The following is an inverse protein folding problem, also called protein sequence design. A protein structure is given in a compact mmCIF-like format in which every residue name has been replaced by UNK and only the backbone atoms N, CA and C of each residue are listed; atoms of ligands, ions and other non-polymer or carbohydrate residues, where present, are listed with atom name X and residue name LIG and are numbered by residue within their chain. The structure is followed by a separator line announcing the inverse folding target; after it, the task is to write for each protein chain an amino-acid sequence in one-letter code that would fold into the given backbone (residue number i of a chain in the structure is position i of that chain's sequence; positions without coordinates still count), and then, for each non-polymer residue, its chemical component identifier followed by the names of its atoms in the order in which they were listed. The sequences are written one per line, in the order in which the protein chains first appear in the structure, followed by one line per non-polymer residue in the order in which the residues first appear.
data_IF_703620411911
#
_entry.id   IF_703620411911
#
_cell.length_a   1.000
_cell.length_b   1.000
_cell.length_c   1.000
_cell.angle_alpha   90.00
_cell.angle_beta   90.00
_cell.angle_gamma   90.00
#
_symmetry.space_group_name_H-M   'P 1'
#
loop_
_entity.id
_entity.type
_entity.pdbx_description
1 polymer ?
#
# COMPACT_ATOMS: atom_id res chain seq x y z
N UNK A 1 19.09 22.44 -3.19
CA UNK A 1 17.53 22.02 -3.43
C UNK A 1 16.77 22.54 -2.95
N UNK A 2 15.55 23.26 -3.19
CA UNK A 2 14.89 23.71 -2.10
C UNK A 2 14.13 23.18 -2.53
N UNK A 3 13.62 22.57 -0.85
CA UNK A 3 12.78 21.55 -0.75
C UNK A 3 10.71 23.06 -1.14
N UNK A 4 10.29 22.18 -2.29
CA UNK A 4 8.91 22.69 -2.52
C UNK A 4 7.76 22.86 -1.25
N UNK A 5 7.92 23.41 -0.40
CA UNK A 5 6.97 23.32 0.66
C UNK A 5 5.93 24.00 0.20
N UNK A 6 4.93 22.34 -0.23
CA UNK A 6 3.58 22.74 -0.30
C UNK A 6 2.69 23.59 0.31
N UNK A 7 1.72 24.22 0.57
CA UNK A 7 1.15 25.29 1.86
C UNK A 7 0.23 23.65 2.36
N UNK A 8 0.72 24.00 3.61
CA UNK A 8 0.05 22.61 4.66
C UNK A 8 -1.24 23.40 4.53
N UNK A 9 -2.18 22.81 4.25
CA UNK A 9 -3.68 22.74 4.03
C UNK A 9 -3.89 23.07 5.43
N UNK A 10 -4.79 23.89 5.75
CA UNK A 10 -5.35 24.43 7.03
C UNK A 10 -6.20 22.83 8.02
N UNK A 11 -5.50 22.59 9.11
CA UNK A 11 -5.74 21.77 9.45
C UNK A 11 -7.66 21.62 10.02
N UNK A 12 -8.53 20.95 9.68
CA UNK A 12 -9.87 20.76 9.92
C UNK A 12 -10.42 19.93 10.95
N UNK A 13 -11.36 21.06 12.00
CA UNK A 13 -11.56 20.56 13.22
C UNK A 13 -13.15 19.63 12.68
N UNK A 14 -13.76 18.75 13.33
CA UNK A 14 -15.05 18.73 13.12
C UNK A 14 -15.77 18.97 14.79
N UNK A 15 -16.02 20.20 14.90
CA UNK A 15 -17.16 20.23 15.94
C UNK A 15 -18.80 19.63 16.13
N UNK A 16 -19.04 18.93 16.89
CA UNK A 16 -20.28 18.39 17.29
C UNK A 16 -20.65 18.56 18.75
N UNK A 17 -22.02 18.99 18.65
CA UNK A 17 -22.58 19.64 19.73
C UNK A 17 -23.81 20.07 19.71
N UNK A 18 -24.82 19.98 20.59
CA UNK A 18 -26.10 20.42 20.28
C UNK A 18 -26.58 22.00 20.57
N UNK A 19 -26.26 22.24 21.11
CA UNK A 19 -26.10 23.20 21.60
C UNK A 19 -25.62 24.73 20.72
N UNK A 20 -25.93 25.65 19.97
CA UNK A 20 -25.42 26.40 19.31
C UNK A 20 -24.96 27.68 19.30
N UNK A 21 -25.21 28.17 20.78
CA UNK A 21 -24.00 28.85 21.45
C UNK A 21 -22.98 28.67 21.50
N UNK A 22 -22.70 27.43 22.35
CA UNK A 22 -20.96 26.52 22.36
C UNK A 22 -20.64 26.42 20.75
N UNK A 23 -21.46 25.82 20.11
CA UNK A 23 -20.98 25.36 18.64
C UNK A 23 -20.25 26.63 17.93
N UNK A 24 -20.94 28.48 18.02
CA UNK A 24 -20.09 29.14 17.90
C UNK A 24 -19.46 29.95 18.56
N UNK A 25 -19.09 29.37 19.46
CA UNK A 25 -18.18 30.05 20.25
C UNK A 25 -16.90 28.99 19.74
N UNK A 26 -16.62 27.69 20.10
CA UNK A 26 -15.89 26.65 19.49
C UNK A 26 -15.38 27.09 18.57
N UNK A 27 -15.92 27.32 17.32
CA UNK A 27 -15.51 27.65 15.98
C UNK A 27 -14.77 28.92 15.75
N UNK A 28 -15.05 30.18 17.01
CA UNK A 28 -14.17 31.22 16.90
C UNK A 28 -12.88 31.21 17.34
N UNK A 29 -13.40 30.18 18.21
CA UNK A 29 -11.78 30.35 18.78
C UNK A 29 -11.06 29.35 18.38
N UNK A 30 -11.32 28.26 17.48
CA UNK A 30 -10.53 27.29 16.51
C UNK A 30 -10.34 28.34 15.69
N UNK A 31 -11.23 28.93 14.72
CA UNK A 31 -10.85 29.83 13.41
C UNK A 31 -9.53 30.80 14.06
N UNK A 32 -9.61 31.43 15.23
CA UNK A 32 -8.61 32.13 15.52
C UNK A 32 -7.35 31.51 15.40
N UNK A 33 -7.43 30.54 15.97
CA UNK A 33 -6.39 29.42 16.05
C UNK A 33 -5.41 28.73 14.77
N UNK A 34 -6.22 29.08 13.60
CA UNK A 34 -6.23 29.01 12.07
C UNK A 34 -6.09 27.90 11.73
N UNK A 35 -7.22 27.49 12.43
CA UNK A 35 -8.17 26.06 11.74
C UNK A 35 -9.53 26.17 11.01
N UNK A 36 -10.16 25.22 10.07
CA UNK A 36 -10.93 25.44 9.43
C UNK A 36 -11.54 25.01 10.06
N UNK A 37 -13.55 25.39 10.52
CA UNK A 37 -14.24 24.54 11.12
C UNK A 37 -15.64 24.15 10.72
N UNK A 38 -16.05 22.83 10.72
CA UNK A 38 -16.67 22.03 10.51
C UNK A 38 -17.79 22.01 11.54
N UNK A 39 -19.18 22.13 11.61
CA UNK A 39 -19.88 22.17 12.33
C UNK A 39 -21.17 20.64 12.40
N UNK A 40 -21.62 19.88 13.29
CA UNK A 40 -22.76 19.17 13.09
C UNK A 40 -23.33 19.35 14.40
N UNK A 41 -24.34 18.81 14.49
CA UNK A 41 -25.76 19.13 15.78
C UNK A 41 -26.28 17.98 16.25
N UNK A 42 -25.32 16.47 16.08
CA UNK A 42 -25.84 15.60 16.64
C UNK A 42 -24.25 14.82 16.10
N UNK A 43 -24.77 13.26 16.77
CA UNK A 43 -23.76 12.81 15.92
C UNK A 43 -24.04 11.96 14.87
N UNK A 44 -25.10 11.38 14.44
CA UNK A 44 -25.15 11.38 13.02
C UNK A 44 -24.91 11.96 12.08
N UNK A 45 -25.46 13.29 12.39
CA UNK A 45 -24.37 14.50 11.28
C UNK A 45 -22.99 14.39 11.63
N UNK A 46 -22.57 14.37 12.32
CA UNK A 46 -20.71 14.37 12.91
C UNK A 46 -20.39 13.36 12.13
N UNK A 47 -21.20 12.01 11.93
CA UNK A 47 -20.51 10.85 11.33
C UNK A 47 -20.72 11.37 9.85
N UNK A 48 -21.17 11.59 9.42
CA UNK A 48 -21.16 12.10 8.01
C UNK A 48 -20.60 12.42 7.41
N UNK A 49 -20.60 13.98 8.05
CA UNK A 49 -19.28 15.13 7.85
C UNK A 49 -17.78 14.34 8.28
N UNK A 50 -17.53 13.15 9.14
CA UNK A 50 -16.04 12.46 9.19
C UNK A 50 -15.91 12.14 7.94
N UNK A 51 -17.13 11.47 7.57
CA UNK A 51 -16.52 10.43 6.51
C UNK A 51 -16.56 11.25 5.42
N UNK A 52 -17.18 12.10 5.16
CA UNK A 52 -16.30 13.47 3.88
C UNK A 52 -15.48 13.86 3.80
N UNK A 53 -15.22 14.46 4.75
CA UNK A 53 -14.22 15.48 5.68
C UNK A 53 -12.80 15.02 5.65
N UNK A 54 -12.87 14.03 6.69
CA UNK A 54 -11.75 13.45 7.31
C UNK A 54 -10.73 14.46 8.06
N UNK A 55 -11.48 14.91 8.94
CA UNK A 55 -11.25 15.71 9.90
C UNK A 55 -9.97 15.58 10.54
N UNK A 56 -8.74 16.32 10.97
CA UNK A 56 -8.09 16.35 12.02
C UNK A 56 -7.97 15.85 13.27
N UNK A 57 -9.33 16.28 13.32
CA UNK A 57 -9.58 16.39 15.27
C UNK A 57 -10.74 16.30 15.15
N UNK A 58 -11.57 16.16 16.01
CA UNK A 58 -13.15 15.58 15.80
C UNK A 58 -13.29 16.51 17.99
N UNK A 59 -13.92 17.39 17.97
CA UNK A 59 -14.72 17.85 19.32
C UNK A 59 -15.87 17.18 19.44
N UNK A 60 -15.69 16.64 20.08
CA UNK A 60 -17.55 15.79 20.35
C UNK A 60 -17.85 16.19 21.94
N UNK A 61 -18.95 16.62 21.79
CA UNK A 61 -19.96 16.77 23.29
C UNK A 61 -20.28 15.54 23.08
N UNK A 62 -20.43 14.90 24.81
CA UNK A 62 -20.60 13.87 25.38
C UNK A 62 -22.37 13.41 25.56
N UNK A 63 -23.20 14.55 25.55
CA UNK A 63 -24.29 14.70 25.81
C UNK A 63 -25.33 15.20 24.78
N UNK A 64 -25.60 14.79 23.67
CA UNK A 64 -26.25 15.34 22.31
C UNK A 64 -27.81 14.11 22.34
N UNK A 65 -28.91 14.79 21.85
CA UNK A 65 -30.47 14.43 20.71
C UNK A 65 -29.91 13.31 20.15
N UNK A 66 -30.85 12.30 19.37
CA UNK A 66 -30.21 11.42 18.80
C UNK A 66 -29.49 10.81 18.58
N UNK A 67 -27.94 10.73 18.70
CA UNK A 67 -27.25 10.03 18.88
C UNK A 67 -26.14 10.84 19.90
N UNK A 68 -25.97 9.93 21.26
CA UNK A 68 -24.94 10.79 21.15
C UNK A 68 -23.62 10.76 21.68
N UNK A 69 -22.60 11.52 22.55
CA UNK A 69 -21.40 11.45 22.00
C UNK A 69 -20.04 10.16 21.99
N UNK A 70 -20.65 9.28 22.95
CA UNK A 70 -20.32 7.88 23.35
C UNK A 70 -20.56 7.02 22.25
N UNK A 71 -21.84 7.03 21.66
CA UNK A 71 -22.29 5.92 20.65
C UNK A 71 -21.57 6.63 19.34
N UNK A 72 -21.41 7.86 18.96
CA UNK A 72 -20.83 8.82 18.33
C UNK A 72 -19.23 7.78 18.08
N UNK A 73 -18.57 8.34 19.02
CA UNK A 73 -16.92 7.54 19.08
C UNK A 73 -17.12 6.33 19.03
N UNK A 74 -17.56 5.72 19.68
CA UNK A 74 -17.76 4.14 18.88
C UNK A 74 -17.91 4.15 17.64
N UNK A 75 -18.78 4.77 16.71
CA UNK A 75 -18.64 4.52 15.51
C UNK A 75 -17.61 4.97 14.57
N UNK A 76 -17.10 5.92 15.30
CA UNK A 76 -16.12 6.45 14.76
C UNK A 76 -14.79 5.70 14.49
N UNK A 77 -14.52 4.89 15.60
CA UNK A 77 -13.84 3.81 15.69
C UNK A 77 -13.75 2.80 14.89
N UNK A 78 -14.97 2.53 14.84
CA UNK A 78 -15.25 1.22 14.02
C UNK A 78 -15.19 1.81 12.52
N UNK A 79 -15.04 2.54 11.74
CA UNK A 79 -15.36 3.30 10.42
C UNK A 79 -13.98 3.02 10.15
N UNK A 80 -12.73 3.33 11.46
CA UNK A 80 -11.32 2.84 11.35
C UNK A 80 -10.49 1.87 11.08
N UNK A 81 -10.90 0.63 12.29
CA UNK A 81 -10.59 -0.21 11.74
C UNK A 81 -11.41 -1.43 10.52
N UNK A 82 -12.17 -0.73 10.46
CA UNK A 82 -12.81 -1.78 8.55
C UNK A 82 -12.07 -1.26 7.37
N UNK A 83 -11.15 -0.15 7.66
CA UNK A 83 -10.22 0.67 6.76
C UNK A 83 -8.91 -0.27 6.68
N UNK A 84 -8.40 -0.39 7.73
CA UNK A 84 -7.13 -1.07 8.09
C UNK A 84 -7.37 -2.59 7.73
N UNK A 85 -8.40 -3.23 8.26
CA UNK A 85 -8.42 -4.77 7.95
C UNK A 85 -8.29 -5.02 6.67
N UNK A 86 -9.06 -3.90 5.79
CA UNK A 86 -9.19 -4.22 4.18
C UNK A 86 -8.04 -3.80 3.15
N UNK A 87 -6.81 -3.52 3.92
CA UNK A 87 -5.47 -2.84 3.54
C UNK A 87 -4.28 -4.20 4.18
N UNK A 88 -4.65 -4.71 5.07
CA UNK A 88 -3.25 -5.14 5.68
C UNK A 88 -3.71 -7.34 5.74
N UNK A 89 -3.91 -7.16 4.19
CA UNK A 89 -3.90 -8.68 3.70
C UNK A 89 -2.38 -9.39 4.22
N UNK A 90 -1.44 -9.08 5.29
CA UNK A 90 -0.41 -10.13 5.66
C UNK A 90 0.08 -8.80 6.77
N UNK A 91 0.53 -9.60 8.06
CA UNK A 91 1.64 -9.33 8.74
C UNK A 91 1.21 -9.17 10.40
N UNK A 92 1.55 -9.96 10.90
CA UNK A 92 1.61 -10.54 12.55
C UNK A 92 1.13 -9.09 13.36
N UNK A 93 0.37 -8.87 13.76
CA UNK A 93 -0.50 -8.34 14.80
C UNK A 93 0.89 -8.26 15.96
N UNK A 94 1.69 -7.17 16.09
CA UNK A 94 2.37 -6.32 17.57
C UNK A 94 1.33 -5.75 17.85
N UNK A 95 0.42 -6.21 18.84
CA UNK A 95 -0.70 -5.93 19.72
C UNK A 95 -0.20 -5.55 21.07
N UNK A 96 1.04 -4.61 21.10
CA UNK A 96 0.97 -3.81 22.43
C UNK A 96 1.90 -2.57 21.99
N UNK A 97 1.29 -1.33 22.26
CA UNK A 97 1.66 0.65 22.49
C UNK A 97 1.55 1.62 22.01
N UNK A 98 0.82 0.90 20.42
CA UNK A 98 1.14 2.00 19.48
C UNK A 98 -0.37 2.84 19.10
N UNK A 99 -1.49 1.75 19.72
CA UNK A 99 -3.20 2.23 19.17
C UNK A 99 -3.45 3.35 18.79
N UNK A 100 -3.47 4.40 20.05
CA UNK A 100 -3.70 5.50 20.15
C UNK A 100 -3.77 6.83 19.30
N UNK A 101 -2.88 6.56 18.36
CA UNK A 101 -2.69 7.75 17.04
C UNK A 101 -2.90 7.49 15.84
N UNK A 102 -3.22 6.07 15.35
CA UNK A 102 -3.76 5.78 14.35
C UNK A 102 -4.80 6.11 13.41
N UNK A 103 -5.31 6.89 14.37
CA UNK A 103 -7.37 7.55 13.48
C UNK A 103 -7.35 8.99 14.00
N UNK A 104 -8.43 9.46 13.42
CA UNK A 104 -8.33 11.07 13.87
C UNK A 104 -8.62 11.50 15.43
N UNK A 105 -8.08 11.93 15.79
CA UNK A 105 -7.88 12.04 17.52
C UNK A 105 -9.64 12.73 18.07
N UNK A 106 -10.28 12.06 18.96
CA UNK A 106 -11.17 12.85 19.39
C UNK A 106 -10.99 13.21 20.78
N UNK A 107 -11.27 14.58 20.81
CA UNK A 107 -11.57 15.29 21.94
C UNK A 107 -12.63 15.35 22.62
N UNK A 108 -13.47 14.73 23.04
CA UNK A 108 -14.74 14.74 24.40
C UNK A 108 -14.90 15.73 25.22
N UNK A 109 -15.90 16.64 25.06
CA UNK A 109 -16.29 18.11 26.19
C UNK A 109 -17.64 17.11 26.82
N UNK A 110 -17.74 17.39 28.44
CA UNK A 110 -18.62 16.34 28.90
C UNK A 110 -18.67 17.34 30.16
N UNK A 111 -20.60 17.33 30.67
CA UNK A 111 -20.52 18.26 31.34
C UNK A 111 -20.56 17.77 33.25
N UNK A 112 -20.19 16.11 32.92
CA UNK A 112 -20.27 14.83 33.41
C UNK A 112 -18.81 15.17 34.38
N UNK A 113 -18.61 15.13 36.20
CA UNK A 113 -17.46 15.32 36.26
C UNK A 113 -17.04 13.90 37.33
N UNK A 114 -17.47 13.05 37.13
CA UNK A 114 -17.93 11.53 37.76
C UNK A 114 -16.83 10.71 37.34
N UNK A 115 -15.50 10.16 37.63
CA UNK A 115 -15.07 9.25 37.37
C UNK A 115 -15.65 7.85 36.16
N UNK A 116 -16.66 7.69 36.53
CA UNK A 116 -17.29 6.73 35.78
C UNK A 116 -17.69 7.37 34.15
N UNK A 117 -17.80 8.42 33.99
CA UNK A 117 -17.93 9.47 32.78
C UNK A 117 -16.75 9.12 32.03
N UNK A 118 -15.86 9.52 32.52
CA UNK A 118 -14.48 9.80 32.66
C UNK A 118 -13.82 8.86 31.64
N UNK A 119 -14.18 7.48 32.92
CA UNK A 119 -13.94 6.08 32.39
C UNK A 119 -13.96 5.43 31.04
N UNK A 120 -15.92 5.91 30.78
CA UNK A 120 -16.01 5.49 29.92
C UNK A 120 -15.93 6.32 28.69
N UNK A 121 -15.57 7.34 28.75
CA UNK A 121 -15.25 8.05 27.38
C UNK A 121 -13.86 7.76 26.79
N UNK A 122 -12.67 7.10 27.46
CA UNK A 122 -11.77 6.07 27.34
C UNK A 122 -12.09 4.76 26.81
N UNK A 123 -12.78 4.29 26.96
CA UNK A 123 -13.51 2.72 26.97
C UNK A 123 -13.86 2.83 25.07
N UNK A 124 -14.73 4.25 25.01
CA UNK A 124 -15.33 4.09 23.49
C UNK A 124 -14.24 4.95 22.84
N UNK A 125 -12.94 5.15 23.18
CA UNK A 125 -11.95 5.17 22.49
C UNK A 125 -11.44 7.25 22.26
N UNK A 126 -12.06 7.89 23.10
CA UNK A 126 -12.00 9.37 23.16
C UNK A 126 -10.54 9.41 23.21
N UNK A 127 -10.03 9.95 22.68
CA UNK A 127 -8.31 10.12 22.68
C UNK A 127 -7.72 11.79 24.46
N UNK A 128 -8.62 12.30 24.21
CA UNK A 128 -8.42 13.20 25.59
C UNK A 128 -10.11 13.85 25.89
N UNK A 129 -10.27 13.86 26.83
CA UNK A 129 -11.69 14.79 27.54
C UNK A 129 -11.25 16.37 27.95
N UNK A 130 -12.64 16.94 28.03
CA UNK A 130 -12.25 18.56 28.69
C UNK A 130 -13.95 18.36 28.96
N UNK A 131 -13.83 18.74 30.33
CA UNK A 131 -14.56 19.10 31.28
C UNK A 131 -15.60 20.22 31.20
N UNK A 132 -17.01 21.15 31.39
CA UNK A 132 -17.73 22.06 31.11
C UNK A 132 -17.67 22.50 32.59
N UNK A 133 -17.90 23.72 33.18
CA UNK A 133 -17.04 24.79 32.16
C UNK A 133 -15.87 24.95 31.07
N UNK A 134 -15.97 24.92 30.11
CA UNK A 134 -14.67 24.66 28.91
C UNK A 134 -13.84 26.21 29.29
N UNK A 135 -12.41 25.85 29.37
CA UNK A 135 -11.22 26.78 30.07
C UNK A 135 -10.64 26.92 28.64
N UNK A 136 -11.26 27.62 27.65
CA UNK A 136 -10.57 27.72 26.39
C UNK A 136 -8.62 27.88 26.07
N UNK A 137 -8.09 28.40 27.08
CA UNK A 137 -7.09 28.15 27.09
C UNK A 137 -6.19 26.45 27.37
N UNK A 138 -6.74 25.76 28.33
CA UNK A 138 -6.94 24.38 28.19
C UNK A 138 -6.97 23.79 26.78
N UNK A 139 -8.20 24.27 26.56
CA UNK A 139 -8.93 23.61 25.05
C UNK A 139 -7.92 23.66 23.99
N UNK A 140 -7.16 25.08 23.64
CA UNK A 140 -6.20 25.30 22.75
C UNK A 140 -5.54 24.29 23.10
N UNK A 141 -4.44 24.61 24.44
CA UNK A 141 -3.76 23.55 24.43
C UNK A 141 -3.62 22.04 23.84
N UNK A 142 -4.86 21.70 24.38
CA UNK A 142 -4.87 20.14 24.03
C UNK A 142 -5.41 19.83 22.42
N UNK A 143 -5.83 20.70 21.89
CA UNK A 143 -6.19 21.22 19.87
C UNK A 143 -5.20 20.56 19.49
N UNK A 144 -3.99 21.80 19.50
CA UNK A 144 -2.56 22.08 19.31
C UNK A 144 -1.63 20.37 19.23
N UNK A 145 -2.06 19.95 20.53
CA UNK A 145 -1.25 18.96 20.69
C UNK A 145 -1.51 17.80 20.35
N UNK A 146 -2.87 17.78 20.34
CA UNK A 146 -3.67 16.41 19.46
C UNK A 146 -3.33 16.16 18.07
N UNK A 147 -3.33 17.55 17.22
CA UNK A 147 -3.50 17.78 16.14
C UNK A 147 -2.09 17.99 15.76
N UNK A 148 -1.22 18.34 16.20
CA UNK A 148 0.70 18.08 16.09
C UNK A 148 0.93 16.38 15.72
N UNK A 149 0.46 15.65 17.09
CA UNK A 149 0.70 14.45 17.26
C UNK A 149 0.09 13.51 16.16
N UNK A 150 -0.90 13.68 15.60
CA UNK A 150 -1.63 13.25 14.48
C UNK A 150 -0.96 13.25 12.79
N UNK A 151 -0.17 14.71 12.75
CA UNK A 151 0.59 15.15 11.63
C UNK A 151 1.41 14.32 11.82
N UNK A 152 2.12 14.37 12.66
CA UNK A 152 3.67 13.52 13.14
C UNK A 152 3.33 12.41 12.75
N UNK A 153 1.95 11.68 13.45
CA UNK A 153 1.99 10.24 13.28
C UNK A 153 1.62 10.17 11.16
N UNK A 154 1.38 10.43 11.04
CA UNK A 154 0.43 10.74 9.13
C UNK A 154 1.86 11.17 8.75
N UNK A 155 2.69 11.79 9.06
CA UNK A 155 4.11 12.11 8.36
C UNK A 155 5.12 11.07 8.47
N UNK A 156 4.79 10.25 9.62
CA UNK A 156 5.75 8.94 9.53
C UNK A 156 5.33 7.77 9.04
N UNK A 157 4.07 7.27 8.92
CA UNK A 157 3.23 6.68 8.11
C UNK A 157 3.93 6.73 6.55
N UNK A 158 3.46 7.92 6.11
CA UNK A 158 3.87 8.54 4.69
C UNK A 158 5.46 7.83 4.72
N UNK A 159 6.37 8.44 5.57
CA UNK A 159 8.03 8.54 5.35
C UNK A 159 8.20 6.59 5.38
N UNK A 160 7.75 5.87 5.85
CA UNK A 160 7.35 4.39 5.77
C UNK A 160 7.21 3.45 4.93
N UNK A 161 5.85 4.66 4.38
CA UNK A 161 5.76 3.64 3.29
C UNK A 161 6.11 4.10 2.08
N UNK A 162 6.68 5.35 1.88
CA UNK A 162 7.96 5.41 0.74
C UNK A 162 9.14 4.76 1.16
N UNK A 163 10.18 4.50 2.22
CA UNK A 163 10.86 3.90 2.56
C UNK A 163 10.90 2.01 2.00
N UNK A 164 9.52 1.68 2.43
CA UNK A 164 9.37 0.27 1.97
C UNK A 164 9.01 0.24 -0.02
N UNK A 165 8.76 1.43 -0.37
CA UNK A 165 8.55 1.78 -1.97
C UNK A 165 9.53 1.40 -1.90
N UNK A 166 10.89 2.05 -1.88
CA UNK A 166 12.15 2.81 -2.63
C UNK A 166 12.75 0.87 -2.04
N UNK A 167 12.86 0.66 -0.76
CA UNK A 167 13.51 -1.09 -0.64
C UNK A 167 13.18 -1.88 -1.40
N UNK A 168 11.89 -1.64 -1.88
CA UNK A 168 10.87 -3.12 -2.61
C UNK A 168 10.84 -2.84 -3.80
N UNK A 169 10.77 -1.59 -4.42
CA UNK A 169 10.89 -1.76 -6.01
C UNK A 169 12.08 -1.04 -7.05
N UNK A 170 11.76 -1.72 -8.02
CA UNK A 170 12.57 -1.21 -8.87
C UNK A 170 12.48 0.19 -9.33
N UNK A 171 13.62 1.06 -9.24
CA UNK A 171 13.21 2.67 -9.81
C UNK A 171 12.90 2.70 -11.27
N UNK A 172 13.38 2.02 -12.02
CA UNK A 172 13.06 2.49 -13.31
C UNK A 172 11.80 1.64 -14.01
N UNK A 173 11.42 0.67 -13.48
CA UNK A 173 10.47 -0.26 -14.40
C UNK A 173 9.13 -0.19 -12.71
N UNK A 174 9.32 -0.09 -11.52
CA UNK A 174 8.32 0.47 -10.76
C UNK A 174 7.35 -0.95 -10.81
N UNK A 175 8.12 -2.04 -10.98
CA UNK A 175 7.75 -3.91 -10.21
C UNK A 175 9.11 -3.92 -8.93
N UNK A 176 8.60 -5.14 -8.64
CA UNK A 176 9.59 -5.50 -7.38
C UNK A 176 11.04 -5.31 -8.12
N UNK A 177 12.18 -5.00 -6.64
CA UNK A 177 13.46 -5.42 -7.14
C UNK A 177 13.99 -6.70 -7.20
N UNK A 178 15.38 -7.46 -7.11
CA UNK A 178 15.53 -8.57 -6.72
C UNK A 178 15.95 -8.62 -5.53
N UNK A 179 15.83 -7.66 -4.38
CA UNK A 179 15.70 -8.19 -2.95
C UNK A 179 14.26 -8.20 -2.46
N UNK A 180 13.36 -7.81 -3.15
CA UNK A 180 11.92 -8.10 -2.78
C UNK A 180 11.34 -9.74 -3.74
N UNK A 181 12.23 -10.09 -4.68
CA UNK A 181 11.99 -11.30 -5.18
C UNK A 181 12.32 -12.13 -4.09
N UNK A 182 13.94 -12.39 -3.56
CA UNK A 182 13.85 -13.21 -3.11
C UNK A 182 13.72 -13.32 -1.77
N UNK A 183 13.30 -12.17 -1.09
CA UNK A 183 11.92 -12.51 0.15
C UNK A 183 11.15 -12.44 -0.23
N UNK A 184 10.19 -12.46 -1.13
CA UNK A 184 8.93 -13.16 -1.95
C UNK A 184 9.14 -15.02 -1.84
N UNK A 185 10.04 -14.90 -2.62
CA UNK A 185 9.90 -16.60 -3.05
C UNK A 185 10.38 -17.25 -1.74
N UNK A 186 11.08 -16.54 -0.51
CA UNK A 186 11.28 -18.00 0.77
C UNK A 186 10.07 -17.70 1.37
N UNK A 187 9.28 -16.86 1.41
CA UNK A 187 8.09 -16.62 1.60
C UNK A 187 6.70 -17.41 1.43
N UNK A 188 6.72 -17.81 -0.31
CA UNK A 188 6.04 -18.42 -0.63
C UNK A 188 6.38 -19.62 -0.79
N UNK A 189 7.61 -20.44 -0.98
CA UNK A 189 8.38 -21.47 -0.55
C UNK A 189 7.80 -22.05 0.59
N UNK A 190 7.81 -21.68 1.53
CA UNK A 190 7.42 -21.72 2.95
C UNK A 190 5.75 -22.12 3.16
N UNK A 191 5.22 -21.29 2.66
CA UNK A 191 3.87 -21.45 2.41
C UNK A 191 2.94 -22.06 1.64
N UNK A 192 3.63 -22.65 0.86
CA UNK A 192 3.29 -23.95 -0.30
C UNK A 192 3.52 -25.12 -0.16
N UNK A 193 4.66 -25.34 0.76
CA UNK A 193 5.25 -26.49 1.58
C UNK A 193 4.31 -26.94 2.34
N UNK A 194 3.67 -25.67 3.57
CA UNK A 194 2.81 -26.62 4.43
C UNK A 194 1.53 -26.36 3.81
N UNK A 195 1.03 -26.17 2.73
CA UNK A 195 -0.19 -25.74 2.08
C UNK A 195 -0.56 -27.24 0.74
N UNK A 196 1.10 -27.99 0.74
CA UNK A 196 1.11 -28.90 -0.41
C UNK A 196 0.51 -27.98 -1.59
N UNK A 197 1.02 -27.20 -2.00
CA UNK A 197 0.38 -26.45 -3.54
C UNK A 197 1.61 -26.53 -4.42
N UNK A 198 1.85 -26.11 -5.44
CA UNK A 198 2.43 -25.94 -6.76
C UNK A 198 3.19 -24.06 -6.45
N UNK A 199 4.66 -24.21 -6.88
CA UNK A 199 5.01 -23.27 -6.97
C UNK A 199 5.62 -22.56 -8.00
N UNK A 200 5.32 -21.85 -9.26
CA UNK A 200 6.20 -21.66 -10.08
C UNK A 200 6.77 -20.48 -10.26
N UNK A 201 7.81 -20.12 -11.32
CA UNK A 201 8.80 -19.24 -11.60
C UNK A 201 8.53 -19.37 -13.10
N UNK A 202 8.91 -17.94 -13.53
CA UNK A 202 8.84 -17.68 -14.93
C UNK A 202 10.39 -16.59 -15.00
N UNK A 203 11.21 -17.29 -15.59
CA UNK A 203 12.76 -16.28 -15.79
C UNK A 203 12.40 -15.64 -17.79
N UNK A 204 12.68 -14.34 -17.44
CA UNK A 204 11.94 -13.99 -18.99
C UNK A 204 13.76 -12.84 -19.08
N UNK A 205 13.65 -12.87 -20.71
CA UNK A 205 14.97 -12.08 -20.81
C UNK A 205 14.47 -11.01 -22.02
N UNK A 206 15.00 -10.31 -22.06
CA UNK A 206 14.69 -9.24 -23.33
C UNK A 206 15.67 -9.64 -24.55
N UNK A 207 15.41 -10.66 -25.85
CA UNK A 207 16.25 -10.96 -26.85
C UNK A 207 17.38 -9.72 -27.64
N UNK A 208 18.65 -9.85 -27.84
CA UNK A 208 19.29 -8.87 -27.58
C UNK A 208 19.23 -7.60 -27.00
N UNK A 209 19.24 -7.41 -26.42
CA UNK A 209 18.86 -6.06 -25.39
C UNK A 209 20.21 -5.15 -25.44
N UNK A 210 21.16 -6.08 -25.26
CA UNK A 210 22.36 -5.21 -25.47
C UNK A 210 22.50 -4.59 -27.23
N UNK A 211 22.29 -4.78 -27.73
CA UNK A 211 22.34 -4.75 -29.18
C UNK A 211 21.39 -3.28 -29.62
N UNK A 212 20.06 -3.46 -28.86
CA UNK A 212 18.82 -2.54 -28.72
C UNK A 212 19.54 -1.19 -28.12
N UNK A 213 20.22 -1.47 -27.20
CA UNK A 213 20.74 -0.18 -26.35
C UNK A 213 21.75 0.42 -27.58
N UNK A 214 22.92 -0.37 -28.15
CA UNK A 214 23.74 0.16 -29.12
C UNK A 214 23.44 0.60 -30.24
N UNK A 215 21.96 0.40 -30.31
CA UNK A 215 21.14 1.25 -31.71
C UNK A 215 20.28 2.21 -31.01
N UNK A 216 20.08 2.15 -30.15
CA UNK A 216 18.97 3.32 -29.52
C UNK A 216 18.91 3.67 -28.40
N UNK A 217 20.54 3.51 -28.49
CA UNK A 217 20.99 4.38 -26.89
C UNK A 217 20.46 4.17 -25.08
N UNK A 218 20.38 4.24 -24.21
CA UNK A 218 20.25 3.92 -22.67
C UNK A 218 19.09 4.34 -22.60
N UNK A 219 18.34 5.70 -22.59
CA UNK A 219 17.16 6.32 -22.91
C UNK A 219 15.94 5.03 -23.77
N UNK A 220 16.66 4.91 -24.91
CA UNK A 220 15.57 3.52 -25.41
C UNK A 220 15.25 2.69 -24.68
N UNK A 221 16.37 2.19 -24.20
CA UNK A 221 16.38 0.84 -23.48
C UNK A 221 15.43 0.90 -22.05
N UNK A 222 15.93 2.12 -21.70
CA UNK A 222 14.78 1.95 -20.16
C UNK A 222 13.23 2.65 -20.62
N UNK A 223 12.83 3.16 -22.08
CA UNK A 223 11.67 3.15 -22.14
C UNK A 223 11.26 1.40 -22.32
N UNK A 224 11.91 0.88 -23.22
CA UNK A 224 11.78 -0.34 -23.71
C UNK A 224 11.22 -1.26 -22.55
N UNK A 225 12.50 -1.15 -21.18
CA UNK A 225 12.20 -1.96 -19.88
C UNK A 225 11.18 -1.35 -19.21
N UNK A 226 10.72 -0.56 -19.00
CA UNK A 226 9.13 0.20 -18.78
C UNK A 226 8.14 -0.14 -19.07
N UNK A 227 7.79 -0.51 -20.88
CA UNK A 227 7.04 -0.82 -21.40
C UNK A 227 6.94 -2.21 -21.09
N UNK A 228 8.14 -3.37 -21.28
CA UNK A 228 7.93 -4.65 -21.00
C UNK A 228 7.71 -4.78 -19.58
N UNK A 229 8.03 -4.33 -18.54
CA UNK A 229 7.52 -4.51 -17.30
C UNK A 229 6.25 -4.00 -16.84
N UNK A 230 5.36 -3.36 -17.65
CA UNK A 230 3.90 -2.93 -17.93
C UNK A 230 3.01 -4.51 -18.87
N UNK A 231 3.76 -4.86 -19.44
CA UNK A 231 3.19 -6.05 -20.04
C UNK A 231 3.23 -7.07 -19.07
N UNK A 232 4.60 -7.45 -18.54
CA UNK A 232 4.16 -8.46 -17.43
C UNK A 232 3.24 -8.00 -16.27
N UNK A 233 3.27 -6.98 -16.04
CA UNK A 233 2.26 -6.45 -14.94
C UNK A 233 0.89 -7.14 -15.48
N UNK A 234 0.61 -6.31 -16.65
CA UNK A 234 -0.54 -6.97 -17.03
C UNK A 234 -1.47 -8.01 -16.83
N UNK A 235 -0.33 -9.41 -17.12
CA UNK A 235 -0.45 -10.69 -17.51
C UNK A 235 -0.63 -11.26 -16.19
N UNK A 236 0.82 -11.04 -14.96
CA UNK A 236 0.30 -11.60 -13.71
C UNK A 236 -0.92 -10.58 -12.95
N UNK A 237 -2.47 -11.55 -13.14
CA UNK A 237 -3.11 -10.81 -12.79
C UNK A 237 -3.72 -10.97 -11.40
N UNK A 238 -3.51 -11.72 -10.83
CA UNK A 238 -3.77 -12.38 -8.87
C UNK A 238 -2.80 -11.41 -8.34
N UNK A 239 -3.24 -11.15 -7.22
CA UNK A 239 -2.68 -10.23 -6.04
C UNK A 239 -1.83 -10.50 -5.57
N UNK A 240 -1.67 -12.43 -5.83
CA UNK A 240 -0.72 -12.88 -5.15
C UNK A 240 0.73 -13.48 -6.78
N UNK A 241 0.61 -12.79 -7.79
CA UNK A 241 1.76 -13.06 -8.58
C UNK A 241 2.17 -12.03 -8.45
N UNK A 242 3.72 -12.28 -8.05
CA UNK A 242 4.96 -11.61 -8.17
C UNK A 242 5.45 -11.20 -9.76
N UNK A 243 5.65 -9.74 -10.06
CA UNK A 243 6.78 -9.26 -10.78
C UNK A 243 7.40 -8.31 -10.44
N UNK A 244 8.98 -8.86 -10.84
CA UNK A 244 10.19 -8.41 -10.33
C UNK A 244 11.54 -8.06 -11.52
N UNK A 245 12.15 -7.36 -11.15
CA UNK A 245 13.14 -6.96 -12.04
C UNK A 245 14.40 -8.03 -11.63
N UNK A 246 14.97 -8.67 -12.06
CA UNK A 246 15.88 -9.90 -11.75
C UNK A 246 17.59 -9.00 -11.57
N UNK A 247 17.36 -8.22 -12.64
CA UNK A 247 19.15 -8.00 -13.38
C UNK A 247 19.16 -7.25 -14.37
N UNK A 248 19.10 -6.15 -14.69
CA UNK A 248 19.41 -5.51 -15.91
C UNK A 248 18.31 -5.48 -16.87
N UNK A 249 18.40 -6.84 -18.08
CA UNK A 249 17.05 -6.80 -18.87
C UNK A 249 16.49 -7.93 -18.48
N UNK A 250 16.65 -8.46 -17.06
CA UNK A 250 15.75 -9.46 -17.04
C UNK A 250 14.75 -9.57 -16.13
N UNK A 251 14.07 -10.23 -15.87
CA UNK A 251 12.86 -10.31 -15.32
C UNK A 251 12.34 -11.48 -14.42
N UNK A 252 11.98 -11.61 -13.78
CA UNK A 252 10.70 -12.75 -12.90
C UNK A 252 9.08 -12.26 -12.97
N UNK A 253 8.75 -13.91 -12.86
CA UNK A 253 7.30 -13.89 -12.09
C UNK A 253 7.20 -14.85 -11.23
N UNK A 254 7.24 -14.64 -10.19
CA UNK A 254 6.45 -16.25 -9.32
C UNK A 254 5.10 -16.11 -9.05
N UNK A 255 4.79 -17.35 -9.47
CA UNK A 255 3.51 -17.81 -9.27
C UNK A 255 3.14 -19.07 -8.35
N UNK A 256 1.99 -18.66 -7.23
CA UNK A 256 1.83 -19.49 -6.18
C UNK A 256 0.65 -20.09 -6.73
N UNK A 257 0.56 -20.96 -6.13
CA UNK A 257 -0.63 -22.24 -6.25
C UNK A 257 -0.99 -22.20 -7.64
N UNK A 258 0.38 -22.41 -8.27
CA UNK A 258 -0.03 -22.31 -10.37
C UNK A 258 0.99 -23.56 -10.70
N UNK A 259 0.42 -24.43 -11.71
CA UNK A 259 0.90 -25.66 -12.20
C UNK A 259 2.10 -25.22 -12.92
N UNK A 260 2.61 -26.17 -13.52
CA UNK A 260 3.80 -25.42 -15.31
C UNK A 260 2.34 -25.43 -16.03
N UNK A 261 1.91 -26.24 -16.57
CA UNK A 261 1.02 -25.85 -17.31
C UNK A 261 0.48 -24.41 -17.26
N UNK A 262 -0.14 -23.97 -16.53
CA UNK A 262 -1.00 -22.85 -16.07
C UNK A 262 0.20 -21.61 -15.93
N UNK A 263 1.57 -22.13 -15.40
CA UNK A 263 2.40 -20.90 -15.51
C UNK A 263 3.35 -20.63 -17.18
N UNK A 264 3.18 -22.00 -18.09
CA UNK A 264 3.41 -21.68 -19.24
C UNK A 264 2.64 -20.92 -20.17
N UNK A 265 1.07 -21.46 -19.89
CA UNK A 265 0.43 -20.33 -20.75
C UNK A 265 0.68 -18.65 -20.04
N UNK A 266 1.31 -18.13 -18.56
CA UNK A 266 1.31 -16.90 -18.37
C UNK A 266 2.27 -16.55 -19.23
N UNK A 267 3.71 -17.84 -19.24
CA UNK A 267 4.58 -17.41 -19.81
C UNK A 267 4.38 -16.81 -21.50
N UNK A 268 3.35 -17.85 -22.25
CA UNK A 268 2.75 -17.12 -23.68
C UNK A 268 2.08 -16.21 -23.66
N UNK A 269 1.25 -15.74 -22.85
CA UNK A 269 0.82 -14.72 -22.53
C UNK A 269 1.46 -13.30 -22.62
N UNK A 270 2.64 -13.66 -22.02
CA UNK A 270 3.48 -12.19 -21.54
C UNK A 270 3.80 -11.93 -23.09
N UNK A 271 4.95 -13.21 -23.84
CA UNK A 271 5.73 -13.30 -24.96
C UNK A 271 4.59 -12.61 -26.43
N UNK A 272 3.59 -12.67 -26.01
CA UNK A 272 2.16 -12.40 -26.95
C UNK A 272 1.84 -10.66 -27.10
N UNK A 273 1.63 -10.37 -25.59
CA UNK A 273 1.56 -9.21 -25.37
C UNK A 273 2.40 -8.33 -25.59
N UNK A 274 3.98 -8.70 -25.33
CA UNK A 274 5.20 -7.82 -25.58
C UNK A 274 5.54 -7.85 -27.17
N UNK A 275 5.18 -9.31 -27.85
CA UNK A 275 4.75 -8.58 -29.75
C UNK A 275 3.78 -8.01 -29.93
N UNK A 276 2.98 -7.74 -29.17
CA UNK A 276 2.03 -6.19 -29.68
C UNK A 276 2.03 -5.56 -29.42
N UNK A 277 3.30 -4.73 -28.68
CA UNK A 277 3.75 -3.48 -28.15
C UNK A 277 4.50 -3.18 -29.68
N UNK A 278 4.82 -3.82 -30.34
CA UNK A 278 5.28 -3.46 -31.48
C UNK A 278 6.84 -2.50 -31.51
N UNK A 279 7.48 -2.84 -30.00
CA UNK A 279 9.13 -2.30 -30.28
C UNK A 279 9.61 -2.22 -31.10
N UNK A 280 10.08 -1.43 -31.83
CA UNK A 280 11.16 -1.52 -33.19
C UNK A 280 12.41 -2.61 -32.92
N UNK A 281 12.83 -3.11 -33.35
CA UNK A 281 14.19 -3.62 -33.08
C UNK A 281 15.18 -3.61 -34.05
N UNK A 282 15.57 -2.79 -35.02
CA UNK A 282 16.10 -3.11 -35.89
C UNK A 282 17.29 -4.14 -36.35
N UNK A 283 18.32 -4.55 -35.23
CA UNK A 283 19.41 -5.09 -35.05
C UNK A 283 19.06 -6.08 -34.39
N UNK A 284 17.90 -6.98 -33.99
CA UNK A 284 17.70 -8.36 -33.79
C UNK A 284 17.63 -8.67 -34.52
N UNK A 285 18.25 -10.05 -34.21
CA UNK A 285 18.54 -11.35 -35.23
C UNK A 285 17.02 -11.83 -35.77
N UNK A 286 15.98 -12.28 -34.53
CA UNK A 286 15.05 -13.39 -34.05
C UNK A 286 13.67 -12.14 -35.12
N UNK A 287 13.72 -11.15 -34.93
CA UNK A 287 12.34 -10.29 -35.27
C UNK A 287 12.60 -8.86 -35.21
N UNK A 288 11.71 -7.95 -36.53
CA UNK A 288 12.13 -6.89 -36.37
C UNK A 288 11.27 -6.21 -35.12
N UNK A 289 10.84 -6.50 -34.07
CA UNK A 289 10.51 -5.91 -32.96
C UNK A 289 11.42 -7.20 -31.79
N UNK A 290 11.33 -6.03 -30.48
CA UNK A 290 11.51 -6.71 -28.98
C UNK A 290 10.99 -7.74 -28.52
N UNK A 291 11.54 -9.09 -28.48
CA UNK A 291 11.47 -10.14 -28.57
C UNK A 291 11.42 -10.69 -26.57
N UNK A 292 10.59 -11.52 -26.17
CA UNK A 292 11.51 -12.67 -25.02
C UNK A 292 11.60 -13.75 -25.20
N UNK A 293 12.72 -14.16 -24.40
CA UNK A 293 13.09 -15.49 -24.11
C UNK A 293 12.09 -15.45 -22.62
N UNK A 294 11.84 -16.80 -22.42
CA UNK A 294 11.42 -17.10 -21.42
C UNK A 294 11.37 -18.53 -20.64
N UNK A 295 12.10 -19.21 -19.79
CA UNK A 295 11.90 -20.14 -18.91
C UNK A 295 11.21 -20.44 -17.62
N UNK A 296 10.59 -21.65 -17.88
CA UNK A 296 9.42 -21.80 -16.88
C UNK A 296 9.45 -22.85 -15.73
N UNK A 297 9.47 -23.10 -15.00
CA UNK A 297 10.02 -24.13 -14.06
C UNK A 297 8.82 -24.07 -12.73
N UNK A 298 8.23 -25.30 -11.80
CA UNK A 298 7.11 -25.81 -11.24
C UNK A 298 7.98 -26.44 -10.24
N UNK A 299 7.64 -26.48 -8.78
CA UNK A 299 8.09 -27.40 -7.96
C UNK A 299 6.55 -27.36 -7.23
N UNK A 300 6.33 -29.08 -6.81
CA UNK A 300 5.89 -28.87 -5.21
C UNK A 300 6.88 -28.68 -3.89
N UNK A 301 6.60 -27.39 -3.39
CA UNK A 301 8.11 -27.56 -2.22
C UNK A 301 8.10 -28.51 -1.23
N UNK A 302 9.32 -29.28 -1.07
CA UNK A 302 8.98 -30.38 0.34
C UNK A 302 10.64 -29.66 1.01
N UNK A 303 10.85 -30.77 2.37
CA UNK A 303 11.91 -30.35 3.01
C UNK A 303 12.88 -31.07 2.31
N UNK A 304 13.29 -31.20 1.22
CA UNK A 304 14.22 -31.97 0.59
C UNK A 304 14.35 -30.94 -0.73
N UNK A 305 13.88 -29.87 -1.11
CA UNK A 305 13.80 -29.03 -2.30
C UNK A 305 14.27 -27.47 -1.74
N UNK A 306 14.18 -26.82 -2.50
CA UNK A 306 14.69 -25.32 -2.02
C UNK A 306 14.51 -24.30 -3.00
N UNK A 307 14.17 -22.99 -2.49
CA UNK A 307 14.08 -22.17 -4.07
C UNK A 307 15.02 -21.61 -4.96
N UNK A 308 16.35 -22.21 -4.61
CA UNK A 308 17.44 -21.97 -5.40
C UNK A 308 17.46 -23.15 -6.19
N UNK A 309 16.91 -24.41 -6.09
CA UNK A 309 16.66 -25.14 -7.08
C UNK A 309 15.50 -24.85 -8.24
N UNK A 310 14.40 -23.82 -8.33
CA UNK A 310 13.70 -23.46 -8.99
C UNK A 310 14.00 -22.94 -9.72
N UNK A 311 14.97 -21.67 -9.08
CA UNK A 311 15.36 -20.92 -10.21
C UNK A 311 16.47 -21.63 -11.32
N UNK A 312 16.81 -22.04 -10.46
CA UNK A 312 18.74 -23.05 -11.28
C UNK A 312 17.40 -23.50 -12.49
N UNK A 313 16.33 -23.88 -12.08
CA UNK A 313 15.84 -24.92 -13.10
C UNK A 313 15.09 -24.00 -14.35
N UNK A 314 14.42 -22.68 -13.92
CA UNK A 314 13.64 -21.74 -14.84
C UNK A 314 15.15 -21.41 -15.83
N UNK A 315 16.10 -20.47 -15.07
CA UNK A 315 17.12 -20.65 -15.80
C UNK A 315 17.73 -21.33 -16.67
N UNK A 316 18.04 -22.73 -16.20
CA UNK A 316 17.91 -23.89 -17.77
C UNK A 316 17.33 -23.92 -18.42
N UNK A 317 15.98 -23.50 -18.17
CA UNK A 317 14.58 -23.52 -18.93
C UNK A 317 15.06 -22.16 -19.98
N UNK A 318 15.08 -20.81 -19.42
CA UNK A 318 15.94 -19.66 -20.60
C UNK A 318 16.61 -20.20 -20.90
N UNK A 319 17.64 -20.56 -20.57
CA UNK A 319 18.88 -20.75 -21.66
C UNK A 319 18.33 -21.53 -22.66
N UNK A 320 17.59 -22.77 -22.63
CA UNK A 320 16.77 -23.81 -23.92
C UNK A 320 16.18 -22.59 -24.60
N UNK A 321 15.73 -21.82 -24.34
CA UNK A 321 14.56 -20.98 -25.22
C UNK A 321 15.74 -20.05 -25.85
N UNK A 322 16.54 -19.51 -25.49
CA UNK A 322 17.52 -18.67 -26.08
C UNK A 322 18.49 -19.63 -27.14
N UNK A 323 19.01 -21.01 -26.84
CA UNK A 323 19.88 -21.70 -27.61
C UNK A 323 18.49 -22.20 -28.29
N UNK A 324 17.94 -22.42 -28.56
CA UNK A 324 16.53 -23.40 -29.78
C UNK A 324 15.99 -22.14 -30.47
N UNK A 325 16.16 -20.65 -30.39
CA UNK A 325 16.19 -19.63 -31.47
C UNK A 325 15.46 -18.83 -30.79
N UNK A 326 15.37 -18.32 -29.21
CA UNK A 326 14.81 -17.20 -28.97
C UNK A 326 13.42 -17.13 -29.07
N UNK A 327 12.78 -15.90 -28.59
CA UNK A 327 11.40 -15.64 -28.42
C UNK A 327 9.99 -16.59 -28.60
N UNK A 328 10.47 -17.13 -27.37
CA UNK A 328 10.04 -18.77 -26.43
C UNK A 328 9.58 -18.57 -25.52
N UNK A 329 8.63 -19.58 -24.93
CA UNK A 329 8.71 -20.12 -23.58
C UNK A 329 9.70 -21.68 -23.51
N UNK A 330 10.03 -21.60 -22.59
CA UNK A 330 11.01 -23.29 -22.74
C UNK A 330 10.27 -23.94 -20.97
N UNK A 331 10.04 -24.85 -21.01
CA UNK A 331 10.03 -25.75 -19.76
C UNK A 331 10.66 -27.04 -19.82
N UNK A 332 11.61 -27.23 -18.74
CA UNK A 332 12.53 -28.47 -18.78
C UNK A 332 11.16 -29.59 -18.17
N UNK A 333 10.63 -30.84 -18.60
CA UNK A 333 9.41 -31.30 -18.19
C UNK A 333 9.76 -32.06 -16.93
#
# INVERSE_FOLDING_TARGET
MNAVYLPEQQPIILVVDDDQSTRQVLRKVMEKEGYLVVEATNGKQGIEAYKRLKPHLVLLDALMPVMDGFACCTELQMLYEHKENSHNGNGSADANSLSVVSHTPVLMITGLDDQESVDRAFEVGATDYLTKPIHFAVLRQRVRRLIQQFQLYRQLQAANQELKRLANLDGLTGVANRRRFDEYLEDEWLRMTRENLPLSLILCDIDFFKKYNDTYGHQGGDACLRRVADALRFCAKRSVDLVARYGGEEFAVILPNTTVEGAYQVAEEVRQVVNTLNINHAASEVSNHVTLSLGVACFYPTPATSPSMLIAEADKALYQAKATGRNRSFTLN
#
